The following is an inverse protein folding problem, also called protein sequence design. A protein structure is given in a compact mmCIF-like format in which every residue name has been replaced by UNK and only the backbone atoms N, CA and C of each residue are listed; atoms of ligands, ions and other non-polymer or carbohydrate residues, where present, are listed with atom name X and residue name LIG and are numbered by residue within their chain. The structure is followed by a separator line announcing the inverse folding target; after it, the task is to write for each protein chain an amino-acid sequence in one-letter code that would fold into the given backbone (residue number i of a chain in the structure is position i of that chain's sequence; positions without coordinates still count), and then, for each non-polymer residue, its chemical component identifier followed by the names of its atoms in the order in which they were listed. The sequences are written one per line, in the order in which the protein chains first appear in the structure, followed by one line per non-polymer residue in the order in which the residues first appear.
data_IF_473718865119
#
_entry.id   IF_473718865119
#
_cell.length_a   1.000
_cell.length_b   1.000
_cell.length_c   1.000
_cell.angle_alpha   90.00
_cell.angle_beta   90.00
_cell.angle_gamma   90.00
#
_symmetry.space_group_name_H-M   'P 1'
#
loop_
_entity.id
_entity.type
_entity.pdbx_description
1 polymer ?
#
# COMPACT_ATOMS: atom_id res chain seq x y z
N UNK A 1 -12.21 8.80 -18.27
CA UNK A 1 -13.28 8.72 -16.88
C UNK A 1 -12.08 8.67 -15.60
N UNK A 2 -11.12 8.02 -15.33
CA UNK A 2 -10.03 8.51 -14.06
C UNK A 2 -9.14 9.92 -14.70
N UNK A 3 -8.46 10.43 -15.66
CA UNK A 3 -7.92 11.38 -15.76
C UNK A 3 -8.92 12.65 -15.78
N UNK A 4 -10.13 12.59 -16.44
CA UNK A 4 -11.48 13.35 -16.45
C UNK A 4 -11.86 13.87 -14.69
N UNK A 5 -12.07 12.79 -14.10
CA UNK A 5 -12.04 13.30 -12.58
C UNK A 5 -11.20 13.85 -11.63
N UNK A 6 -9.99 13.62 -11.99
CA UNK A 6 -8.41 14.42 -11.52
C UNK A 6 -8.71 15.30 -11.75
N UNK A 7 -9.09 15.09 -13.44
CA UNK A 7 -9.19 17.18 -14.09
C UNK A 7 -10.26 17.86 -12.85
N UNK A 8 -11.16 17.24 -12.61
CA UNK A 8 -12.39 17.91 -11.91
C UNK A 8 -12.26 18.15 -10.70
N UNK A 9 -11.28 17.40 -10.08
CA UNK A 9 -11.42 17.55 -8.60
C UNK A 9 -9.58 16.93 -7.97
N UNK A 10 -8.98 18.27 -8.25
CA UNK A 10 -7.61 18.42 -8.47
C UNK A 10 -7.20 18.68 -6.91
N UNK A 11 -7.91 18.43 -5.74
CA UNK A 11 -7.67 18.79 -4.63
C UNK A 11 -8.38 17.39 -3.79
N UNK A 12 -9.11 16.67 -4.05
CA UNK A 12 -10.00 15.41 -3.90
C UNK A 12 -8.94 14.15 -4.22
N UNK A 13 -8.82 12.84 -3.07
CA UNK A 13 -8.27 12.00 -3.53
C UNK A 13 -9.40 11.31 -4.60
N UNK A 14 -8.53 11.11 -5.80
CA UNK A 14 -8.97 10.59 -7.01
C UNK A 14 -8.03 9.48 -7.69
N UNK A 15 -8.65 8.11 -7.18
CA UNK A 15 -8.11 6.79 -7.50
C UNK A 15 -8.78 5.95 -8.48
N UNK A 16 -7.57 5.17 -8.93
CA UNK A 16 -7.92 4.34 -9.68
C UNK A 16 -7.74 2.50 -9.24
N UNK A 17 -8.79 1.77 -9.00
CA UNK A 17 -9.26 0.29 -8.87
C UNK A 17 -9.32 -0.57 -9.63
N UNK A 18 -8.59 -1.23 -10.53
CA UNK A 18 -9.17 -2.31 -11.66
C UNK A 18 -8.08 -3.65 -11.34
N UNK A 19 -8.38 -5.13 -11.85
CA UNK A 19 -7.52 -5.78 -11.74
C UNK A 19 -5.87 -5.62 -11.81
N UNK A 20 -5.10 -5.86 -10.88
CA UNK A 20 -3.90 -5.93 -11.47
C UNK A 20 -3.05 -6.97 -11.66
N UNK A 21 -4.03 -7.92 -12.62
CA UNK A 21 -3.86 -8.90 -13.22
C UNK A 21 -3.44 -8.28 -14.54
N UNK A 22 -2.33 -8.58 -15.26
CA UNK A 22 -1.61 -8.00 -17.07
C UNK A 22 -2.34 -9.22 -17.80
N UNK A 23 -2.07 -10.46 -16.89
CA UNK A 23 -2.00 -12.01 -17.14
C UNK A 23 -2.65 -12.38 -16.38
N UNK A 24 -4.42 -12.92 -16.60
CA UNK A 24 -4.61 -14.03 -15.49
C UNK A 24 -5.37 -15.41 -16.27
N UNK A 25 -5.06 -16.61 -16.15
CA UNK A 25 -5.39 -17.66 -16.48
C UNK A 25 -5.76 -18.73 -14.90
N UNK A 26 -6.94 -18.83 -14.81
CA UNK A 26 -8.07 -19.22 -13.88
C UNK A 26 -7.50 -20.94 -13.94
N UNK A 27 -7.26 -21.39 -12.84
CA UNK A 27 -7.45 -23.28 -12.25
C UNK A 27 -8.63 -23.54 -13.18
N UNK A 28 -8.46 -24.44 -13.56
CA UNK A 28 -9.75 -25.01 -14.19
C UNK A 28 -9.05 -26.67 -14.89
N UNK A 29 -10.71 -27.40 -14.19
CA UNK A 29 -10.57 -28.94 -14.52
C UNK A 29 -11.65 -29.58 -15.49
N UNK A 30 -11.08 -29.89 -16.95
CA UNK A 30 -12.07 -30.06 -17.85
C UNK A 30 -12.47 -31.22 -18.04
N UNK A 31 -13.23 -31.78 -17.57
CA UNK A 31 -13.74 -33.61 -17.53
C UNK A 31 -13.30 -34.16 -18.90
N UNK A 32 -14.15 -33.80 -19.75
CA UNK A 32 -14.26 -33.86 -21.08
C UNK A 32 -12.65 -34.01 -21.57
N UNK A 33 -11.47 -33.86 -21.68
CA UNK A 33 -10.20 -34.24 -21.74
C UNK A 33 -9.27 -34.63 -20.54
N UNK A 34 -9.84 -34.97 -19.50
CA UNK A 34 -9.31 -34.96 -18.39
C UNK A 34 -8.13 -34.28 -18.17
N UNK A 35 -8.15 -32.85 -18.44
CA UNK A 35 -7.00 -31.60 -18.29
C UNK A 35 -7.06 -31.07 -16.99
N UNK A 36 -6.53 -31.20 -17.13
CA UNK A 36 -5.92 -29.72 -15.73
C UNK A 36 -5.28 -28.52 -15.68
N UNK A 37 -5.81 -27.44 -15.90
CA UNK A 37 -5.50 -26.32 -16.13
C UNK A 37 -4.76 -25.50 -15.54
N UNK A 38 -3.70 -25.38 -14.42
CA UNK A 38 -3.23 -24.81 -13.43
C UNK A 38 -2.94 -23.04 -13.63
N UNK A 39 -3.69 -22.50 -12.51
CA UNK A 39 -3.50 -21.18 -12.53
C UNK A 39 -2.25 -20.38 -12.97
N UNK A 40 -2.14 -19.72 -13.74
CA UNK A 40 -1.35 -18.89 -14.29
C UNK A 40 -1.61 -17.61 -14.56
N UNK A 41 -0.54 -16.46 -13.61
CA UNK A 41 -0.79 -15.01 -13.82
C UNK A 41 0.34 -14.15 -13.49
N UNK A 42 0.36 -12.84 -14.02
CA UNK A 42 1.07 -11.72 -14.28
C UNK A 42 0.46 -10.61 -13.98
N UNK A 43 1.70 -9.88 -12.66
CA UNK A 43 1.15 -8.96 -11.59
C UNK A 43 1.55 -7.94 -12.23
N UNK A 44 0.78 -6.64 -12.34
CA UNK A 44 1.63 -5.11 -12.63
C UNK A 44 1.64 -4.04 -11.12
N UNK A 45 2.81 -4.38 -10.86
CA UNK A 45 3.20 -3.51 -10.18
C UNK A 45 2.56 -2.33 -9.92
N UNK A 46 2.35 -1.40 -10.53
CA UNK A 46 1.74 0.43 -10.57
C UNK A 46 0.20 -0.11 -10.41
N UNK A 47 -0.67 -1.36 -11.02
CA UNK A 47 -1.83 -0.75 -10.76
C UNK A 47 -2.03 -1.67 -8.99
N UNK A 48 -0.85 -2.61 -8.61
CA UNK A 48 -1.21 -2.92 -7.49
C UNK A 48 -1.15 -1.65 -6.32
N UNK A 49 0.05 -1.01 -6.71
CA UNK A 49 0.09 0.05 -6.00
C UNK A 49 -1.17 1.40 -6.09
N UNK A 50 -1.92 1.66 -6.78
CA UNK A 50 -2.90 2.12 -7.36
C UNK A 50 -4.30 2.06 -6.55
N UNK A 51 -4.00 0.54 -6.57
CA UNK A 51 -5.16 -0.52 -4.98
C UNK A 51 -4.92 -0.32 -3.93
N UNK A 52 -3.76 -0.16 -3.60
CA UNK A 52 -3.36 0.08 -2.08
C UNK A 52 -3.43 1.85 -1.90
N UNK A 53 -3.19 2.66 -2.62
CA UNK A 53 -3.87 3.87 -2.49
C UNK A 53 -5.06 3.93 -2.89
N UNK A 54 -5.80 3.44 -3.67
CA UNK A 54 -7.38 3.66 -3.13
C UNK A 54 -7.61 3.13 -2.00
N UNK A 55 -7.10 2.12 -1.38
CA UNK A 55 -7.57 1.79 0.07
C UNK A 55 -7.25 2.95 1.05
N UNK A 56 -6.32 3.20 0.98
CA UNK A 56 -5.47 3.57 2.55
C UNK A 56 -6.40 5.22 2.34
N UNK A 57 -6.94 6.26 0.79
CA UNK A 57 -7.77 7.14 0.82
C UNK A 57 -9.24 6.84 1.36
N UNK A 58 -9.84 5.77 1.10
CA UNK A 58 -11.05 5.89 1.70
C UNK A 58 -10.77 5.28 2.96
N UNK A 59 -9.80 5.29 3.94
CA UNK A 59 -9.89 4.86 5.26
C UNK A 59 -9.30 6.46 6.41
N UNK A 60 -8.80 7.64 5.23
CA UNK A 60 -7.57 8.34 5.83
C UNK A 60 -8.92 9.62 5.18
N UNK A 61 -9.63 9.45 4.25
CA UNK A 61 -9.92 11.00 4.06
C UNK A 61 -12.00 10.75 3.77
N UNK A 62 -12.71 11.98 3.49
CA UNK A 62 -14.03 11.52 3.55
C UNK A 62 -14.11 11.95 1.73
N UNK A 63 -13.50 13.10 1.31
CA UNK A 63 -13.53 12.64 -0.06
C UNK A 63 -13.16 11.90 -1.13
N UNK A 64 -13.34 10.73 -1.42
CA UNK A 64 -12.75 10.26 -2.25
C UNK A 64 -13.61 10.21 -3.95
N UNK A 65 -13.31 9.75 -4.89
CA UNK A 65 -13.71 9.65 -6.39
C UNK A 65 -12.67 7.72 -7.08
N UNK A 66 -13.89 7.17 -6.62
CA UNK A 66 -12.91 6.05 -6.93
C UNK A 66 -13.45 5.53 -8.46
N UNK A 67 -12.59 5.15 -9.12
CA UNK A 67 -12.66 4.78 -10.99
C UNK A 67 -12.43 3.71 -11.15
N UNK A 68 -13.28 2.90 -10.57
CA UNK A 68 -13.37 1.12 -10.67
C UNK A 68 -13.66 0.00 -11.92
N UNK A 69 -13.28 -1.08 -11.94
CA UNK A 69 -13.75 -2.20 -12.86
C UNK A 69 -14.85 -3.16 -11.76
N UNK A 70 -15.03 -3.91 -12.66
CA UNK A 70 -15.93 -4.95 -11.28
C UNK A 70 -14.84 -5.47 -10.50
N UNK A 71 -13.52 -5.17 -10.31
CA UNK A 71 -12.47 -5.36 -9.46
C UNK A 71 -13.36 -5.27 -7.87
N UNK A 72 -14.17 -3.88 -7.69
CA UNK A 72 -14.26 -3.52 -6.46
C UNK A 72 -15.56 -4.58 -5.80
N UNK A 73 -16.28 -5.71 -6.90
CA UNK A 73 -17.03 -6.28 -6.08
C UNK A 73 -16.00 -7.78 -5.66
N UNK A 74 -15.13 -7.97 -5.82
CA UNK A 74 -14.05 -9.10 -5.40
C UNK A 74 -13.47 -8.50 -3.95
N UNK A 75 -13.50 -9.99 -3.32
CA UNK A 75 -12.71 -9.77 -1.97
C UNK A 75 -11.44 -8.90 -1.69
N UNK A 76 -12.31 -7.57 -1.15
CA UNK A 76 -10.65 -6.90 -0.15
C UNK A 76 -11.25 -6.98 1.46
N UNK A 77 -10.38 -7.12 1.83
CA UNK A 77 -10.16 -7.24 3.37
C UNK A 77 -11.10 -6.01 4.13
N UNK A 78 -12.14 -5.78 4.54
CA UNK A 78 -12.75 -4.98 5.54
C UNK A 78 -12.09 -3.77 5.56
N UNK A 79 -12.71 -2.46 5.54
CA UNK A 79 -11.55 -1.29 6.13
C UNK A 79 -11.03 -1.32 7.65
N UNK A 80 -12.37 -2.02 8.42
CA UNK A 80 -11.84 -2.21 9.81
C UNK A 80 -10.44 -2.95 9.80
N UNK A 81 -10.19 -3.84 8.80
CA UNK A 81 -9.09 -4.70 9.08
C UNK A 81 -7.83 -3.38 9.18
N UNK A 82 -8.02 -3.00 8.34
CA UNK A 82 -7.03 -1.87 7.46
C UNK A 82 -6.76 -0.73 8.85
N UNK A 83 -7.98 0.12 9.46
CA UNK A 83 -8.26 0.29 10.33
C UNK A 83 -7.55 0.09 11.77
N UNK A 84 -7.25 -1.60 12.07
CA UNK A 84 -6.75 -2.24 13.11
C UNK A 84 -5.43 -2.64 13.09
N UNK A 85 -4.90 -2.48 11.59
CA UNK A 85 -3.55 -2.72 10.99
C UNK A 85 -2.71 -1.30 10.59
N UNK A 86 -2.42 -0.42 11.42
CA UNK A 86 -1.51 0.64 11.16
C UNK A 86 -0.88 1.36 12.46
N UNK A 87 -0.03 2.08 11.48
CA UNK A 87 1.48 2.65 12.52
C UNK A 87 0.55 4.12 12.28
N UNK A 88 0.68 4.51 13.30
CA UNK A 88 1.08 6.17 13.75
C UNK A 88 2.50 7.00 13.69
N UNK A 89 2.59 7.77 12.98
CA UNK A 89 3.55 8.60 13.37
C UNK A 89 3.33 9.87 12.87
N UNK A 90 3.96 11.09 13.79
CA UNK A 90 3.91 12.27 14.23
C UNK A 90 5.16 12.99 14.55
N UNK A 91 5.23 14.33 14.35
CA UNK A 91 6.41 15.17 15.47
C UNK A 91 5.83 15.52 16.37
N UNK A 92 6.64 14.91 17.33
CA UNK A 92 6.87 15.12 19.30
C UNK A 92 5.97 13.74 19.85
N UNK A 93 5.92 12.73 18.41
CA UNK A 93 5.74 11.52 19.16
C UNK A 93 7.03 10.85 19.73
N UNK A 94 6.75 10.65 21.38
CA UNK A 94 7.56 10.16 22.18
C UNK A 94 7.61 8.27 21.71
N UNK A 95 8.16 8.29 20.99
CA UNK A 95 9.10 6.91 20.17
C UNK A 95 10.22 6.42 19.83
N UNK A 96 10.55 5.64 20.42
CA UNK A 96 12.24 4.90 19.85
C UNK A 96 11.86 4.30 18.49
N UNK A 97 13.10 4.49 17.81
CA UNK A 97 13.32 4.77 16.19
C UNK A 97 12.84 2.96 16.32
N UNK A 98 13.86 2.16 16.85
CA UNK A 98 13.77 0.86 16.75
C UNK A 98 12.24 0.26 17.08
N UNK A 99 11.40 0.61 17.97
CA UNK A 99 10.35 0.00 18.59
C UNK A 99 9.18 0.80 17.15
N UNK A 100 9.63 1.54 16.50
CA UNK A 100 8.71 2.38 15.49
C UNK A 100 9.21 1.10 14.40
N UNK A 101 10.03 0.29 14.02
CA UNK A 101 10.72 -0.61 13.40
C UNK A 101 9.86 -1.64 13.64
N UNK A 102 9.89 -2.40 14.98
CA UNK A 102 9.01 -3.60 15.08
C UNK A 102 7.63 -3.10 14.55
N UNK A 103 6.88 -2.12 14.81
CA UNK A 103 5.44 -2.13 14.68
C UNK A 103 5.45 -2.50 13.10
N UNK A 104 6.24 -1.78 12.00
CA UNK A 104 6.25 -1.72 11.05
C UNK A 104 6.75 -3.29 10.34
N UNK A 105 7.37 -4.01 10.58
CA UNK A 105 8.03 -5.16 10.84
C UNK A 105 6.75 -6.47 11.16
N UNK A 106 5.68 -5.77 12.13
CA UNK A 106 4.04 -6.41 12.34
C UNK A 106 3.42 -6.16 10.92
N UNK A 107 3.65 -4.96 10.44
CA UNK A 107 2.66 -4.82 9.05
C UNK A 107 3.15 -5.35 8.15
N UNK A 108 3.85 -6.05 8.19
CA UNK A 108 5.00 -6.53 6.71
C UNK A 108 6.06 -6.22 5.92
N UNK A 109 6.17 -5.17 6.66
CA UNK A 109 7.25 -4.47 5.73
C UNK A 109 8.98 -5.39 5.90
N UNK A 110 9.37 -5.51 4.87
CA UNK A 110 10.68 -5.83 5.02
C UNK A 110 11.47 -4.80 5.30
N UNK A 111 12.69 -5.29 6.44
CA UNK A 111 13.80 -4.53 7.02
C UNK A 111 14.66 -4.46 6.01
N UNK A 112 15.43 -3.17 5.74
CA UNK A 112 16.59 -3.74 4.64
C UNK A 112 17.79 -2.63 5.27
N UNK A 113 18.77 -3.23 5.03
CA UNK A 113 20.13 -2.01 5.17
C UNK A 113 21.16 -1.57 3.84
N UNK A 114 20.61 -2.03 2.70
CA UNK A 114 20.86 -1.68 1.48
C UNK A 114 19.46 -0.63 0.71
N UNK A 115 19.72 -1.03 -0.43
CA UNK A 115 18.84 -0.01 -1.14
C UNK A 115 17.12 0.15 -0.64
N UNK A 116 16.74 0.74 -0.50
CA UNK A 116 14.89 0.87 0.05
C UNK A 116 14.10 0.47 -1.42
N UNK A 117 13.58 -0.39 -1.05
CA UNK A 117 12.43 -0.81 -2.22
C UNK A 117 10.96 -0.27 -1.62
N UNK A 118 10.33 -0.44 -2.18
CA UNK A 118 8.57 -0.72 -2.19
C UNK A 118 8.40 -1.70 -0.72
N UNK A 119 7.72 -1.37 0.07
CA UNK A 119 7.21 -2.52 1.58
C UNK A 119 8.71 -2.75 2.28
N UNK A 120 9.29 -2.07 1.98
CA UNK A 120 10.63 -1.79 2.76
C UNK A 120 10.95 -0.68 3.99
N UNK A 121 11.88 -1.14 4.78
CA UNK A 121 11.72 0.01 6.16
C UNK A 121 13.40 -0.16 5.89
N UNK A 122 13.86 1.12 6.60
CA UNK A 122 15.82 1.15 6.42
C UNK A 122 15.76 1.75 8.05
N UNK A 123 16.54 1.66 8.63
CA UNK A 123 16.76 2.12 10.32
C UNK A 123 19.17 2.67 9.76
N UNK A 124 19.13 3.75 10.27
CA UNK A 124 20.39 4.17 9.94
C UNK A 124 20.35 5.25 11.55
N UNK A 125 21.12 5.10 12.22
CA UNK A 125 21.05 5.74 13.58
C UNK A 125 19.24 5.70 14.18
N UNK A 126 19.58 7.68 14.04
CA UNK A 126 17.98 8.30 14.10
C UNK A 126 16.99 8.01 13.28
N UNK A 127 17.68 7.97 11.70
CA UNK A 127 16.90 8.27 10.81
C UNK A 127 16.26 6.80 10.23
N UNK A 128 14.73 6.64 10.23
CA UNK A 128 14.16 5.79 9.67
C UNK A 128 13.59 6.15 8.09
N UNK A 129 13.89 5.41 6.84
CA UNK A 129 13.64 5.43 6.17
C UNK A 129 12.76 4.36 6.02
N UNK A 130 11.12 4.47 5.09
CA UNK A 130 9.86 3.86 4.72
C UNK A 130 9.64 3.85 3.53
N UNK A 131 9.57 3.07 2.93
CA UNK A 131 8.95 3.11 1.59
C UNK A 131 7.34 2.17 1.41
N UNK A 132 6.24 3.10 1.34
CA UNK A 132 5.37 2.34 1.72
C UNK A 132 4.45 1.87 0.04
N UNK A 133 3.98 1.22 0.31
CA UNK A 133 2.95 0.40 -0.80
C UNK A 133 2.24 1.12 -1.43
N UNK A 134 1.30 2.31 -0.66
CA UNK A 134 0.88 2.64 -1.57
C UNK A 134 1.52 4.60 -2.03
N UNK A 135 2.64 4.44 -1.83
CA UNK A 135 3.62 6.06 -2.45
C UNK A 135 4.25 5.94 -3.53
N UNK A 136 4.77 6.87 -4.26
CA UNK A 136 5.26 6.78 -5.22
C UNK A 136 6.82 7.29 -4.55
N UNK A 137 6.64 8.18 -3.61
CA UNK A 137 7.88 8.52 -2.53
C UNK A 137 8.50 7.50 -0.94
N UNK A 138 9.84 7.54 -0.81
CA UNK A 138 9.86 6.87 0.52
C UNK A 138 9.57 8.06 1.30
N UNK A 139 9.30 8.04 2.87
CA UNK A 139 9.58 8.76 3.81
C UNK A 139 9.93 8.68 4.91
N UNK A 140 10.80 9.54 5.13
CA UNK A 140 11.96 9.93 5.84
C UNK A 140 11.35 10.37 7.29
N UNK A 141 11.67 9.69 8.49
CA UNK A 141 11.34 10.12 9.84
C UNK A 141 12.44 10.21 10.14
N UNK A 142 13.10 11.43 11.24
CA UNK A 142 14.35 11.71 12.18
C UNK A 142 13.62 11.51 13.59
N UNK A 143 14.74 11.56 14.72
CA UNK A 143 14.34 10.99 15.84
C UNK A 143 15.74 11.99 16.64
N UNK A 144 15.20 12.41 17.81
CA UNK A 144 16.24 12.83 18.55
C UNK A 144 15.94 11.85 20.07
N UNK A 145 16.42 12.51 21.38
CA UNK A 145 15.53 11.78 22.39
C UNK A 145 14.72 11.97 23.14
N UNK A 146 14.24 12.69 22.73
CA UNK A 146 12.46 13.29 23.01
C UNK A 146 11.40 12.55 21.97
N UNK A 147 12.15 12.12 20.90
CA UNK A 147 11.19 10.66 20.05
C UNK A 147 11.51 12.00 18.74
N UNK A 148 9.98 11.48 17.77
CA UNK A 148 9.75 11.76 16.54
C UNK A 148 10.20 13.42 16.28
N UNK A 149 11.29 13.72 15.57
CA UNK A 149 11.71 15.64 15.44
C UNK A 149 11.10 15.87 13.81
N UNK A 150 11.39 15.19 12.93
CA UNK A 150 11.00 15.05 11.63
C UNK A 150 10.23 13.91 10.93
N UNK A 151 8.95 14.77 10.02
CA UNK A 151 8.45 13.40 9.22
C UNK A 151 8.42 13.80 7.48
N UNK A 152 8.98 13.99 6.81
CA UNK A 152 9.27 13.77 5.36
C UNK A 152 8.99 13.04 4.40
#
# INVERSE_FOLDING_TARGET
LYQEMAGYFPENAVDYFVSHYDYYQPEAYLPKRDLYIDKELSINERIEQERFASVASLVSRPDCVIVSSVSCIYGLNPPETFLESHVRCYVGQQIEPTDLLKELIGLQYVRTNTDLARGNCRLRGEVLDVWMPSRDDPIRIQFDFDGVTKVQ
#
